data_IF_155366999227
#
_entry.id   IF_155366999227
#
_cell.length_a   1.000
_cell.length_b   1.000
_cell.length_c   1.000
_cell.angle_alpha   90.00
_cell.angle_beta   90.00
_cell.angle_gamma   90.00
#
_symmetry.space_group_name_H-M   'P 1'
#
loop_
_entity.id
_entity.type
_entity.pdbx_description
1 polymer ?
#
# COMPACT_ATOMS: atom_id res chain seq x y z
N UNK A 1 31.70 1.48 -30.47
CA UNK A 1 31.94 2.39 -29.22
C UNK A 1 31.11 3.71 -28.89
N UNK A 2 30.12 4.49 -29.94
CA UNK A 2 29.63 5.32 -29.85
C UNK A 2 28.23 4.47 -29.36
N UNK A 3 27.83 3.91 -30.33
CA UNK A 3 26.46 3.50 -29.85
C UNK A 3 26.01 3.19 -28.07
N UNK A 4 27.55 2.31 -27.86
CA UNK A 4 27.26 1.77 -26.27
C UNK A 4 26.96 2.89 -25.06
N UNK A 5 27.93 4.38 -25.66
CA UNK A 5 27.53 6.06 -24.67
C UNK A 5 26.09 6.07 -25.11
N UNK A 6 25.63 6.08 -26.20
CA UNK A 6 24.34 6.57 -26.57
C UNK A 6 23.06 5.84 -25.72
N UNK A 7 23.17 5.02 -25.39
CA UNK A 7 22.25 3.51 -24.82
C UNK A 7 22.61 3.56 -23.55
N UNK A 8 23.99 3.91 -22.95
CA UNK A 8 24.28 3.92 -21.54
C UNK A 8 23.21 5.83 -21.29
N UNK A 9 23.84 6.51 -22.24
CA UNK A 9 22.95 7.97 -22.07
C UNK A 9 21.51 7.62 -21.69
N UNK A 10 21.04 6.98 -22.74
CA UNK A 10 19.09 6.73 -22.49
C UNK A 10 18.62 6.09 -21.42
N UNK A 11 19.41 4.74 -20.99
CA UNK A 11 18.95 4.00 -20.08
C UNK A 11 19.25 5.08 -18.37
N UNK A 12 20.27 6.15 -18.57
CA UNK A 12 20.27 6.41 -17.17
C UNK A 12 19.71 7.74 -16.93
N UNK A 13 19.00 8.49 -18.47
CA UNK A 13 18.07 9.57 -18.37
C UNK A 13 16.95 8.91 -18.32
N UNK A 14 15.89 7.60 -18.78
CA UNK A 14 15.26 6.42 -18.08
C UNK A 14 15.18 6.49 -16.45
N UNK A 15 15.97 6.00 -15.77
CA UNK A 15 16.27 5.60 -14.78
C UNK A 15 16.34 6.78 -13.76
N UNK A 16 16.98 8.26 -14.22
CA UNK A 16 16.44 9.17 -13.80
C UNK A 16 14.95 9.60 -13.53
N UNK A 17 14.62 9.61 -14.81
CA UNK A 17 13.03 10.06 -14.64
C UNK A 17 12.19 8.81 -13.63
N UNK A 18 12.46 7.86 -13.86
CA UNK A 18 11.83 6.96 -12.63
C UNK A 18 12.07 7.37 -11.06
N UNK A 19 12.96 7.08 -11.18
CA UNK A 19 13.60 7.98 -9.95
C UNK A 19 12.46 9.20 -9.08
N UNK A 20 12.74 10.46 -9.93
CA UNK A 20 11.89 11.26 -9.69
C UNK A 20 10.37 10.50 -9.52
N UNK A 21 9.62 10.25 -10.83
CA UNK A 21 8.21 9.85 -10.48
C UNK A 21 8.06 8.93 -9.42
N UNK A 22 8.77 7.74 -9.26
CA UNK A 22 8.34 7.27 -7.84
C UNK A 22 8.87 7.79 -6.43
N UNK A 23 9.83 8.52 -6.29
CA UNK A 23 9.87 9.67 -5.22
C UNK A 23 8.43 10.08 -5.21
N UNK A 24 7.81 11.12 -6.02
CA UNK A 24 6.85 11.81 -6.23
C UNK A 24 5.82 11.31 -5.39
N UNK A 25 5.85 9.92 -6.47
CA UNK A 25 4.31 8.93 -5.98
C UNK A 25 4.20 8.32 -4.41
N UNK A 26 5.74 7.98 -3.40
CA UNK A 26 6.00 8.01 -2.42
C UNK A 26 5.70 9.19 -1.56
N UNK A 27 5.84 10.02 -2.20
CA UNK A 27 5.29 11.04 -1.37
C UNK A 27 3.73 11.43 -1.09
N UNK A 28 3.04 11.22 -2.34
CA UNK A 28 1.43 11.54 -2.43
C UNK A 28 1.32 10.28 -1.77
N UNK A 29 1.24 9.07 -1.66
CA UNK A 29 1.36 7.60 -0.72
C UNK A 29 0.94 8.21 0.76
N UNK A 30 2.49 8.95 0.66
CA UNK A 30 2.51 9.45 2.67
C UNK A 30 1.86 10.79 3.15
N UNK A 31 1.46 11.60 1.88
CA UNK A 31 0.06 12.74 2.27
C UNK A 31 -1.02 12.32 2.06
N UNK A 32 -1.29 10.79 1.38
CA UNK A 32 -2.21 10.42 1.06
C UNK A 32 -2.77 9.56 2.64
N UNK A 33 -1.67 8.77 3.25
CA UNK A 33 -1.94 8.62 4.40
C UNK A 33 -1.94 9.62 5.82
N UNK A 34 -1.99 10.76 5.90
CA UNK A 34 -1.95 12.14 6.57
C UNK A 34 -3.37 12.60 6.96
N UNK A 35 -3.63 12.85 5.47
CA UNK A 35 -4.41 13.66 4.78
C UNK A 35 -6.06 13.28 4.80
N UNK A 36 -6.06 11.75 4.54
CA UNK A 36 -7.53 11.42 4.54
C UNK A 36 -8.27 11.16 6.06
N UNK A 37 -9.35 11.18 6.31
CA UNK A 37 -9.96 11.16 7.87
C UNK A 37 -10.19 9.31 7.87
N UNK A 38 -10.77 8.42 6.74
CA UNK A 38 -11.26 7.55 6.87
C UNK A 38 -10.11 6.43 6.82
N UNK A 39 -10.10 5.18 7.50
CA UNK A 39 -8.87 3.89 7.66
C UNK A 39 -9.06 3.59 6.19
N UNK A 40 -9.93 3.13 5.33
CA UNK A 40 -10.38 2.36 4.19
C UNK A 40 -9.83 3.40 3.23
N UNK A 41 -10.66 4.81 3.32
CA UNK A 41 -10.11 5.42 2.14
C UNK A 41 -8.91 5.75 2.10
N UNK A 42 -8.15 5.94 3.64
CA UNK A 42 -6.40 6.17 3.75
C UNK A 42 -5.87 4.89 3.17
N UNK A 43 -6.20 3.69 3.59
CA UNK A 43 -5.52 2.47 2.83
C UNK A 43 -5.83 2.29 1.20
N UNK A 44 -6.58 2.62 0.56
CA UNK A 44 -6.67 2.60 -0.71
C UNK A 44 -6.24 3.94 -1.17
N UNK A 45 -5.83 5.23 -0.88
CA UNK A 45 -5.07 6.05 -1.02
C UNK A 45 -3.83 5.91 -1.43
N UNK A 46 -3.44 5.46 -0.18
CA UNK A 46 -1.98 5.27 0.17
C UNK A 46 -1.01 3.77 -0.80
N UNK A 47 -1.63 3.14 -0.18
CA UNK A 47 -1.76 1.87 -1.17
C UNK A 47 -1.14 2.19 -2.95
N UNK A 48 -2.19 2.49 -3.60
CA UNK A 48 -1.84 2.64 -4.87
C UNK A 48 -1.24 3.43 -5.14
N UNK A 49 -0.68 4.82 -5.32
CA UNK A 49 0.59 5.46 -6.18
C UNK A 49 1.94 4.66 -5.16
N UNK A 50 1.52 3.93 -3.62
CA UNK A 50 2.98 3.68 -3.47
C UNK A 50 3.31 2.37 -3.84
N UNK A 51 2.92 1.58 -4.82
CA UNK A 51 2.69 0.34 -5.37
C UNK A 51 3.90 0.53 -6.70
N UNK A 52 3.00 1.51 -6.97
CA UNK A 52 3.53 1.81 -8.71
C UNK A 52 4.94 3.13 -8.12
N UNK A 53 5.02 3.83 -7.41
CA UNK A 53 6.17 4.47 -6.84
C UNK A 53 7.16 3.50 -6.27
N UNK A 54 7.12 2.16 -5.62
CA UNK A 54 8.00 1.41 -5.38
C UNK A 54 8.56 0.44 -6.25
N UNK A 55 7.62 0.23 -7.38
CA UNK A 55 8.13 -0.32 -8.69
C UNK A 55 8.72 0.72 -9.39
N UNK A 56 8.57 1.95 -9.56
CA UNK A 56 9.25 2.40 -10.27
C UNK A 56 10.79 2.79 -10.06
N UNK A 57 10.81 2.84 -8.69
CA UNK A 57 12.19 3.00 -7.13
C UNK A 57 13.02 2.02 -8.08
N UNK A 58 12.72 0.58 -8.01
CA UNK A 58 12.65 -0.87 -8.10
C UNK A 58 13.83 -0.83 -9.48
N UNK A 59 12.66 -0.66 -10.51
CA UNK A 59 13.10 -0.30 -11.75
C UNK A 59 13.91 0.31 -12.25
N UNK A 60 13.89 1.68 -11.69
CA UNK A 60 15.46 2.08 -12.07
C UNK A 60 16.91 1.95 -11.04
N UNK A 61 16.95 1.21 -10.29
CA UNK A 61 17.59 0.08 -9.81
C UNK A 61 18.32 -0.55 -10.04
N UNK A 62 17.32 -1.18 -10.74
CA UNK A 62 17.18 -2.47 -11.73
C UNK A 62 18.38 -1.91 -12.86
N UNK A 63 17.53 -0.99 -13.85
CA UNK A 63 18.51 -0.32 -15.02
C UNK A 63 19.95 0.41 -14.98
N UNK A 64 20.06 0.69 -13.17
CA UNK A 64 21.67 1.52 -12.86
C UNK A 64 22.75 0.03 -12.96
N UNK A 65 22.17 -0.77 -12.02
CA UNK A 65 22.92 -1.67 -11.60
C UNK A 65 23.15 -2.85 -12.83
N UNK A 66 22.67 -2.96 -14.09
CA UNK A 66 22.86 -3.86 -15.04
C UNK A 66 23.65 -5.48 -14.50
N UNK A 67 22.39 -5.59 -13.68
CA UNK A 67 23.12 -7.04 -13.33
C UNK A 67 21.65 -8.14 -12.94
N UNK A 68 21.82 -9.32 -13.21
CA UNK A 68 20.89 -9.97 -12.99
C UNK A 68 20.49 -10.48 -11.94
N UNK A 69 21.13 -10.30 -11.27
CA UNK A 69 21.26 -10.69 -9.56
C UNK A 69 20.27 -9.88 -8.96
N UNK A 70 20.89 -8.66 -9.23
CA UNK A 70 19.29 -6.97 -8.80
C UNK A 70 17.82 -7.20 -9.11
N UNK A 71 17.32 -8.29 -10.09
CA UNK A 71 16.18 -8.92 -10.39
C UNK A 71 15.67 -9.64 -9.39
N UNK A 72 16.48 -10.00 -9.16
CA UNK A 72 16.11 -11.40 -7.96
C UNK A 72 15.52 -10.54 -6.22
N UNK A 73 16.42 -9.59 -5.86
CA UNK A 73 16.25 -8.87 -5.17
C UNK A 73 14.83 -7.67 -4.99
N UNK A 74 14.88 -7.17 -6.32
CA UNK A 74 13.87 -6.46 -6.87
C UNK A 74 12.09 -6.94 -6.69
N UNK A 75 12.38 -7.96 -7.39
CA UNK A 75 11.31 -8.87 -7.10
C UNK A 75 11.03 -9.20 -5.91
N UNK A 76 11.72 -9.85 -5.14
CA UNK A 76 11.88 -9.88 -4.26
C UNK A 76 11.06 -9.02 -3.07
N UNK A 77 11.91 -7.70 -2.85
CA UNK A 77 11.06 -6.68 -2.54
C UNK A 77 9.62 -6.14 -2.50
N UNK A 78 9.46 -6.22 -4.06
CA UNK A 78 8.12 -5.99 -4.63
C UNK A 78 7.35 -6.71 -3.99
N UNK A 79 7.15 -7.73 -4.11
CA UNK A 79 6.48 -8.98 -3.73
C UNK A 79 6.36 -8.96 -1.99
N UNK A 80 7.48 -8.77 -1.31
CA UNK A 80 6.91 -8.72 0.09
C UNK A 80 6.09 -7.78 0.28
N UNK A 81 6.05 -6.29 -0.32
CA UNK A 81 5.35 -5.19 -0.03
C UNK A 81 3.87 -5.47 -0.18
N UNK A 82 3.83 -6.74 -1.42
CA UNK A 82 2.07 -6.89 -1.65
C UNK A 82 1.69 -7.41 -0.48
N UNK A 83 2.78 -8.52 -0.06
CA UNK A 83 2.40 -9.54 0.96
C UNK A 83 2.29 -8.71 2.64
N UNK A 84 2.80 -7.83 2.32
CA UNK A 84 2.61 -6.82 4.09
C UNK A 84 1.17 -6.06 3.79
N UNK A 85 0.90 -5.39 2.79
CA UNK A 85 -0.15 -4.62 2.84
C UNK A 85 -1.28 -5.62 3.25
N UNK A 86 -1.78 -6.68 2.65
CA UNK A 86 -3.20 -7.27 3.39
C UNK A 86 -2.70 -7.82 4.82
N UNK A 87 -1.58 -7.93 5.35
CA UNK A 87 -1.22 -8.38 6.33
C UNK A 87 -1.67 -7.51 7.73
N UNK A 88 -1.02 -5.87 6.84
CA UNK A 88 -1.22 -4.85 7.70
C UNK A 88 -2.78 -4.78 7.84
N UNK A 89 -3.62 -4.80 6.60
CA UNK A 89 -5.30 -4.49 6.49
C UNK A 89 -5.80 -5.48 7.56
N UNK A 90 -4.92 -7.12 7.47
CA UNK A 90 -5.92 -7.61 8.55
C UNK A 90 -5.62 -7.53 9.86
N UNK A 91 -4.38 -6.77 10.52
CA UNK A 91 -3.95 -6.90 11.85
C UNK A 91 -4.97 -4.86 12.10
N UNK A 92 -4.71 -4.71 10.81
CA UNK A 92 -5.73 -2.98 11.28
C UNK A 92 -7.14 -2.88 11.21
N UNK A 93 -7.51 -3.90 10.50
CA UNK A 93 -9.10 -4.09 10.84
C UNK A 93 -9.42 -4.77 11.99
N UNK A 94 -8.25 -5.94 12.69
CA UNK A 94 -8.79 -6.72 13.63
C UNK A 94 -8.97 -5.84 15.39
N UNK A 95 -7.94 -4.63 15.27
CA UNK A 95 -7.46 -3.72 16.10
C UNK A 95 -8.62 -2.63 16.25
N UNK A 96 -8.98 -1.98 14.88
CA UNK A 96 -10.36 -1.25 14.39
C UNK A 96 -11.13 -1.27 15.95
N UNK A 97 -11.67 -2.63 15.43
CA UNK A 97 -12.74 -3.11 15.97
C UNK A 97 -12.56 -3.33 17.63
N UNK A 98 -11.73 -3.31 18.28
CA UNK A 98 -10.83 -3.60 19.97
C UNK A 98 -11.18 -2.06 20.56
N UNK A 99 -10.62 -1.05 19.76
CA UNK A 99 -10.48 0.19 20.99
C UNK A 99 -11.52 0.98 20.90
N UNK A 100 -13.02 1.10 20.32
CA UNK A 100 -14.15 1.89 21.05
C UNK A 100 -13.98 3.28 20.06
N UNK A 101 -13.16 3.34 20.04
CA UNK A 101 -12.39 4.80 19.63
C UNK A 101 -12.88 5.36 17.54
N UNK A 102 -13.70 4.43 17.39
CA UNK A 102 -14.47 4.80 15.77
C UNK A 102 -15.33 6.51 15.99
N UNK A 103 -15.27 7.30 15.78
CA UNK A 103 -15.83 8.22 15.60
C UNK A 103 -17.29 7.90 14.20
N UNK A 104 -17.65 7.81 15.61
CA UNK A 104 -19.56 7.37 15.12
C UNK A 104 -19.96 7.86 13.92
N UNK A 105 -19.18 9.34 13.69
CA UNK A 105 -19.84 10.43 13.19
C UNK A 105 -19.49 10.58 11.42
N UNK A 106 -18.64 9.28 11.49
CA UNK A 106 -18.07 9.43 9.53
C UNK A 106 -19.02 7.89 9.06
N UNK A 107 -19.20 7.04 10.06
CA UNK A 107 -19.40 5.32 9.53
C UNK A 107 -21.19 5.54 8.83
N UNK A 108 -21.17 6.00 7.74
CA UNK A 108 -23.08 5.62 7.11
C UNK A 108 -23.47 4.52 6.98
N UNK A 109 -22.56 3.48 6.97
CA UNK A 109 -22.74 2.02 7.30
C UNK A 109 -21.83 1.36 7.40
N UNK A 110 -22.24 0.86 9.36
CA UNK A 110 -21.76 -0.77 9.11
C UNK A 110 -22.36 -1.99 9.97
N UNK A 111 -21.80 -2.21 8.56
CA UNK A 111 -22.55 -3.59 8.41
C UNK A 111 -22.20 -4.94 9.44
N UNK A 112 -20.81 -4.57 10.08
CA UNK A 112 -20.81 -5.10 11.16
C UNK A 112 -21.49 -5.77 12.31
N UNK A 113 -21.87 -3.83 12.72
CA UNK A 113 -23.00 -4.03 13.72
C UNK A 113 -23.84 -4.92 13.75
N UNK A 114 -24.74 -4.59 12.54
CA UNK A 114 -25.61 -5.39 12.15
C UNK A 114 -25.60 -6.81 12.33
N UNK A 115 -24.41 -7.40 12.09
CA UNK A 115 -24.14 -8.67 11.72
C UNK A 115 -24.04 -9.07 13.66
N UNK A 116 -23.64 -8.68 14.83
CA UNK A 116 -23.80 -8.83 16.02
C UNK A 116 -24.74 -8.43 16.53
N UNK A 117 -25.81 -7.50 15.67
CA UNK A 117 -27.43 -7.45 16.53
C UNK A 117 -28.44 -8.46 16.19
N UNK A 118 -27.76 -9.03 14.91
CA UNK A 118 -28.86 -10.05 14.30
C UNK A 118 -28.10 -11.69 15.30
N UNK A 119 -26.37 -11.81 15.49
CA UNK A 119 -26.07 -12.77 16.26
C UNK A 119 -27.09 -12.56 17.75
N UNK A 120 -26.81 -11.47 18.21
CA UNK A 120 -27.55 -11.29 19.63
C UNK A 120 -28.78 -11.47 19.88
N UNK A 121 -29.65 -11.47 18.26
CA UNK A 121 -31.02 -11.36 18.64
C UNK A 121 -31.72 -12.41 18.53
N UNK A 122 -30.55 -13.69 17.62
CA UNK A 122 -31.10 -15.22 18.20
C UNK A 122 -30.59 -15.61 19.51
N UNK A 123 -29.80 -15.21 19.65
CA UNK A 123 -29.18 -15.72 21.03
C UNK A 123 -30.53 -15.79 22.27
N UNK A 124 -31.01 -16.95 22.75
CA UNK A 124 -32.27 -16.91 23.63
C UNK A 124 -32.16 -16.73 25.03
N UNK A 125 -32.96 -16.06 25.42
CA UNK A 125 -32.39 -15.66 26.94
C UNK A 125 -32.02 -16.30 27.93
N UNK A 126 -31.19 -16.52 27.98
CA UNK A 126 -30.52 -17.79 29.60
C UNK A 126 -31.69 -17.69 30.47
N UNK A 127 -32.38 -18.64 30.70
CA UNK A 127 -33.17 -18.70 31.85
C UNK A 127 -32.30 -18.86 32.78
N UNK A 128 -32.27 -17.59 33.60
CA UNK A 128 -32.12 -17.87 35.54
C UNK A 128 -33.04 -18.36 36.33
#
# INVERSE_FOLDING_TARGET
MFDSLDADLILDAVASVLLVLGGLMSLAAGVGLVRLPDLHSRMHAATKPQVLGLLSLLLAAAITWRSWEWVAIVLLAWGLQLLTAPVSAHVVGRSGYRTKHMRRDLLTHDELASAVERISRDIPPSRG
#
